data_IF_622807691757
#
_entry.id   IF_622807691757
#
_cell.length_a   1.000
_cell.length_b   1.000
_cell.length_c   1.000
_cell.angle_alpha   90.00
_cell.angle_beta   90.00
_cell.angle_gamma   90.00
#
_symmetry.space_group_name_H-M   'P 1'
#
loop_
_entity.id
_entity.type
_entity.pdbx_description
1 polymer ?
#
# COMPACT_ATOMS: atom_id res chain seq x y z
N UNK A 1 19.31 18.31 14.14
CA UNK A 1 20.20 19.70 14.12
C UNK A 1 20.59 19.95 13.07
N UNK A 2 20.53 21.50 12.61
CA UNK A 2 20.47 22.58 11.86
C UNK A 2 21.33 23.20 11.57
N UNK A 3 22.65 23.54 10.68
CA UNK A 3 23.51 24.34 10.53
C UNK A 3 23.21 25.91 10.51
N UNK A 4 23.83 26.45 10.72
CA UNK A 4 23.39 27.87 10.49
C UNK A 4 24.61 28.39 9.64
N UNK A 5 24.16 28.83 8.24
CA UNK A 5 24.99 28.87 7.18
C UNK A 5 25.59 30.29 6.99
N UNK A 6 25.21 31.23 8.02
CA UNK A 6 25.90 32.57 8.79
C UNK A 6 27.51 32.39 9.56
N UNK A 7 27.44 31.36 10.48
CA UNK A 7 28.25 31.42 11.32
C UNK A 7 28.64 29.35 11.68
N UNK A 8 28.13 28.53 10.86
CA UNK A 8 28.74 27.76 10.97
C UNK A 8 28.23 26.49 11.85
N UNK A 9 26.99 27.47 13.17
CA UNK A 9 26.90 27.04 14.49
C UNK A 9 26.14 25.91 14.49
N UNK A 10 26.32 24.62 15.34
CA UNK A 10 24.47 23.83 15.31
C UNK A 10 24.03 24.38 15.71
N UNK A 11 22.69 24.68 15.76
CA UNK A 11 21.60 24.52 16.12
C UNK A 11 20.13 24.05 15.91
N UNK A 12 19.81 23.96 16.94
CA UNK A 12 18.38 23.07 17.15
C UNK A 12 17.21 23.22 16.24
N UNK A 13 16.73 22.24 15.63
CA UNK A 13 15.63 22.77 14.31
C UNK A 13 14.02 23.48 14.72
N UNK A 14 14.15 23.59 15.92
CA UNK A 14 12.88 24.39 16.51
C UNK A 14 13.43 25.97 16.63
N UNK A 15 14.61 26.04 16.40
CA UNK A 15 15.14 27.65 16.84
C UNK A 15 15.01 28.89 15.30
N UNK A 16 14.07 29.75 15.19
CA UNK A 16 13.99 30.40 14.50
C UNK A 16 15.23 31.61 14.08
N UNK A 17 15.99 31.53 15.21
CA UNK A 17 17.33 32.44 15.23
C UNK A 17 18.36 31.58 15.33
N UNK A 18 19.60 32.16 15.23
CA UNK A 18 20.51 30.93 15.79
C UNK A 18 21.48 31.22 17.08
N UNK A 19 21.41 30.67 17.78
CA UNK A 19 21.66 30.76 19.31
C UNK A 19 23.16 31.79 19.55
N UNK A 20 23.94 31.74 18.36
CA UNK A 20 25.29 32.10 18.21
C UNK A 20 25.42 33.54 17.69
N UNK A 21 24.91 33.60 16.57
CA UNK A 21 25.20 35.35 15.74
C UNK A 21 23.37 35.71 15.36
N UNK A 22 22.45 35.41 16.10
CA UNK A 22 21.21 35.67 15.89
C UNK A 22 20.79 35.84 14.24
N UNK A 23 21.29 35.06 13.88
CA UNK A 23 20.70 35.20 12.15
C UNK A 23 19.59 34.39 12.00
N UNK A 24 18.97 34.39 11.51
CA UNK A 24 17.34 33.88 10.88
C UNK A 24 17.83 32.37 10.52
N UNK A 25 17.45 31.81 11.10
CA UNK A 25 17.51 29.89 10.49
C UNK A 25 15.88 29.62 9.23
N UNK A 26 16.68 28.97 9.01
CA UNK A 26 15.44 28.11 7.70
C UNK A 26 14.42 27.54 8.64
N UNK A 27 13.28 28.25 8.73
CA UNK A 27 12.13 27.46 8.87
C UNK A 27 11.19 26.23 8.45
N UNK A 28 12.06 25.46 8.37
CA UNK A 28 11.07 24.34 7.30
C UNK A 28 9.59 24.04 8.18
N UNK A 29 9.00 25.12 8.11
CA UNK A 29 7.35 25.19 8.13
C UNK A 29 7.03 23.20 7.44
N UNK A 30 7.46 22.16 8.06
CA UNK A 30 6.43 20.98 7.88
C UNK A 30 4.67 21.00 7.77
N UNK A 31 4.75 22.31 6.96
CA UNK A 31 3.42 21.61 6.09
C UNK A 31 3.42 20.12 6.17
N UNK A 32 2.24 19.70 7.23
CA UNK A 32 1.56 18.26 7.09
C UNK A 32 1.63 17.87 5.62
N UNK A 33 2.72 17.25 4.86
CA UNK A 33 2.45 16.71 3.60
C UNK A 33 0.83 15.54 3.84
N UNK A 34 0.00 16.32 3.38
CA UNK A 34 -1.29 16.05 3.17
C UNK A 34 -1.02 14.69 1.71
N UNK A 35 -1.19 13.59 2.58
CA UNK A 35 -0.93 12.56 1.68
C UNK A 35 -2.06 12.57 0.58
N UNK A 36 -2.04 12.99 -0.55
CA UNK A 36 -2.96 12.73 -1.36
C UNK A 36 -3.14 11.35 -1.71
N UNK A 37 -3.85 10.57 -1.25
CA UNK A 37 -3.88 9.00 -1.58
C UNK A 37 -4.65 8.99 -3.12
N UNK A 38 -3.18 8.65 -3.96
CA UNK A 38 -3.68 8.57 -5.41
C UNK A 38 -4.05 7.17 -5.47
N UNK A 39 -5.53 7.38 -5.26
CA UNK A 39 -6.03 5.82 -5.02
C UNK A 39 -6.11 5.20 -7.20
N UNK A 40 -5.51 4.69 -7.02
CA UNK A 40 -5.10 3.39 -8.41
C UNK A 40 -4.59 2.36 -8.49
N UNK A 41 -4.66 2.23 -9.93
CA UNK A 41 -4.94 0.72 -10.21
C UNK A 41 -6.09 -0.52 -9.51
N UNK A 42 -6.10 -1.54 -8.66
CA UNK A 42 -6.54 -2.13 -8.24
C UNK A 42 -7.56 -1.82 -7.11
N UNK A 43 -6.54 -0.86 -6.15
CA UNK A 43 -7.31 -0.41 -5.11
C UNK A 43 -9.20 0.71 -5.94
N UNK A 44 -8.51 1.15 -6.59
CA UNK A 44 -9.02 2.53 -7.38
C UNK A 44 -10.72 1.81 -7.93
N UNK A 45 -10.24 0.59 -8.14
CA UNK A 45 -12.00 -0.33 -8.53
C UNK A 45 -12.09 -0.52 -7.26
N UNK A 46 -12.28 -1.10 -6.47
CA UNK A 46 -12.87 -1.34 -5.17
C UNK A 46 -13.29 -0.18 -4.74
N UNK A 47 -12.81 0.95 -4.84
CA UNK A 47 -12.96 2.77 -3.99
C UNK A 47 -14.36 2.93 -5.09
N UNK A 48 -13.95 2.61 -6.20
CA UNK A 48 -15.40 3.35 -7.14
C UNK A 48 -16.52 2.21 -7.52
N UNK A 49 -16.37 0.87 -7.11
CA UNK A 49 -17.72 0.10 -6.25
C UNK A 49 -17.86 0.58 -5.41
N UNK A 50 -17.29 1.01 -4.16
CA UNK A 50 -18.20 1.23 -2.91
C UNK A 50 -18.76 2.78 -2.88
N UNK A 51 -18.13 3.85 -3.53
CA UNK A 51 -18.96 4.72 -3.73
C UNK A 51 -20.15 4.43 -4.67
N UNK A 52 -19.84 3.75 -5.92
CA UNK A 52 -21.52 3.61 -6.80
C UNK A 52 -22.18 3.03 -5.72
N UNK A 53 -22.11 1.88 -4.97
CA UNK A 53 -23.06 1.41 -4.11
C UNK A 53 -23.79 1.93 -2.91
N UNK A 54 -22.76 3.18 -2.37
CA UNK A 54 -23.38 4.00 -1.20
C UNK A 54 -24.50 5.57 -2.14
N UNK A 55 -23.68 5.68 -3.27
CA UNK A 55 -24.58 6.38 -3.88
C UNK A 55 -26.13 5.98 -4.90
N UNK A 56 -25.98 4.94 -4.58
CA UNK A 56 -27.33 4.08 -5.68
C UNK A 56 -26.57 3.97 -7.12
N UNK A 57 -25.46 4.42 -7.47
CA UNK A 57 -25.63 4.16 -8.49
C UNK A 57 -25.19 2.34 -9.51
N UNK A 58 -24.21 1.65 -8.41
CA UNK A 58 -24.36 0.53 -8.15
C UNK A 58 -25.79 -0.16 -7.56
N UNK A 59 -25.91 -1.59 -7.70
CA UNK A 59 -27.10 -1.77 -7.28
C UNK A 59 -26.08 -2.81 -6.76
N UNK A 60 -27.11 -3.29 -5.47
CA UNK A 60 -26.24 -4.28 -4.58
C UNK A 60 -26.22 -5.70 -5.38
N UNK A 61 -26.83 -6.10 -5.97
CA UNK A 61 -26.19 -7.46 -6.85
C UNK A 61 -25.43 -7.57 -7.94
N UNK A 62 -25.20 -5.69 -8.47
CA UNK A 62 -24.46 -5.70 -9.36
C UNK A 62 -22.87 -5.75 -8.56
N UNK A 63 -22.64 -5.35 -7.40
CA UNK A 63 -21.56 -5.06 -6.30
C UNK A 63 -21.26 -6.68 -6.05
N UNK A 64 -22.24 -7.67 -5.86
CA UNK A 64 -21.86 -8.78 -5.50
C UNK A 64 -21.07 -9.56 -6.26
N UNK A 65 -21.97 -9.30 -7.96
CA UNK A 65 -20.64 -9.83 -9.37
C UNK A 65 -19.46 -9.31 -9.26
N UNK A 66 -19.52 -8.45 -8.77
CA UNK A 66 -18.00 -7.46 -8.93
C UNK A 66 -16.91 -8.16 -8.14
N UNK A 67 -17.87 -8.55 -6.49
CA UNK A 67 -16.46 -8.90 -5.97
C UNK A 67 -16.39 -10.54 -5.45
N UNK A 68 -17.71 -11.04 -6.44
CA UNK A 68 -17.54 -12.82 -6.89
C UNK A 68 -15.99 -12.45 -8.11
N UNK A 69 -15.81 -11.72 -9.15
CA UNK A 69 -14.98 -11.62 -10.07
C UNK A 69 -13.89 -11.56 -9.38
N UNK A 70 -13.53 -10.44 -8.09
CA UNK A 70 -12.34 -10.21 -7.50
C UNK A 70 -12.20 -11.43 -6.98
N UNK A 71 -12.71 -11.82 -6.29
CA UNK A 71 -12.57 -12.75 -5.34
C UNK A 71 -12.09 -14.54 -6.09
N UNK A 72 -12.53 -14.67 -7.17
CA UNK A 72 -12.09 -15.66 -8.48
C UNK A 72 -10.85 -15.29 -8.84
N UNK A 73 -10.45 -13.83 -9.26
CA UNK A 73 -9.48 -13.58 -9.75
C UNK A 73 -8.11 -13.37 -8.46
N UNK A 74 -8.56 -13.50 -7.20
CA UNK A 74 -7.65 -13.33 -5.98
C UNK A 74 -7.39 -15.30 -5.67
N UNK A 75 -8.22 -15.88 -5.72
CA UNK A 75 -7.86 -17.83 -5.83
C UNK A 75 -7.04 -18.06 -7.03
N UNK A 76 -6.89 -17.98 -8.23
CA UNK A 76 -6.41 -18.33 -8.87
C UNK A 76 -5.22 -17.59 -9.04
N UNK A 77 -4.98 -16.57 -8.63
CA UNK A 77 -3.22 -15.55 -8.22
C UNK A 77 -2.43 -16.80 -6.76
N UNK A 78 -3.69 -17.36 -6.24
CA UNK A 78 -3.25 -17.70 -5.41
C UNK A 78 -2.43 -19.36 -5.57
N UNK A 79 -3.10 -19.98 -6.23
CA UNK A 79 -3.13 -21.32 -6.98
C UNK A 79 -1.53 -21.11 -7.68
N UNK A 80 -1.44 -20.06 -8.64
CA UNK A 80 -0.16 -19.52 -9.39
C UNK A 80 0.95 -19.93 -8.29
N UNK A 81 0.79 -18.77 -7.49
CA UNK A 81 1.91 -18.59 -6.13
C UNK A 81 2.47 -20.03 -5.79
N UNK A 82 1.43 -20.60 -5.65
CA UNK A 82 1.54 -21.64 -4.47
C UNK A 82 2.12 -23.51 -5.43
N UNK A 83 1.70 -23.22 -6.89
CA UNK A 83 2.70 -24.25 -7.91
C UNK A 83 4.04 -23.52 -8.04
N UNK A 84 4.38 -22.00 -7.65
CA UNK A 84 5.59 -21.79 -7.85
C UNK A 84 6.47 -22.26 -6.78
N UNK A 85 5.73 -22.19 -5.58
CA UNK A 85 6.33 -22.17 -4.13
C UNK A 85 7.34 -23.59 -4.22
N UNK A 86 6.03 -24.55 -4.63
CA UNK A 86 6.06 -25.87 -3.87
C UNK A 86 7.18 -26.71 -5.24
N UNK A 87 7.51 -25.95 -6.72
CA UNK A 87 8.39 -26.46 -7.29
C UNK A 87 10.18 -25.98 -6.86
N UNK A 88 10.20 -24.83 -6.08
CA UNK A 88 11.12 -24.00 -6.32
C UNK A 88 12.10 -24.03 -5.05
N UNK A 89 13.26 -23.55 -4.39
CA UNK A 89 14.07 -23.20 -3.46
C UNK A 89 13.59 -21.43 -3.34
N UNK A 90 12.34 -21.11 -3.82
CA UNK A 90 12.06 -19.86 -4.03
C UNK A 90 11.54 -19.23 -2.55
N UNK A 91 11.26 -19.87 -1.31
CA UNK A 91 11.21 -19.52 -0.43
C UNK A 91 12.64 -18.99 0.69
N UNK A 92 13.38 -19.71 0.56
CA UNK A 92 14.43 -18.92 1.26
C UNK A 92 14.96 -18.43 0.56
N UNK A 93 14.91 -17.65 -0.77
CA UNK A 93 16.21 -16.37 -1.71
C UNK A 93 15.12 -15.25 -1.68
N UNK A 94 13.45 -15.36 -1.58
CA UNK A 94 12.60 -14.31 -1.61
C UNK A 94 11.63 -14.24 -0.99
N UNK A 95 11.92 -15.03 0.95
CA UNK A 95 11.34 -14.52 2.09
C UNK A 95 10.42 -13.49 2.01
N UNK A 96 11.28 -12.20 2.09
CA UNK A 96 10.79 -11.38 2.58
C UNK A 96 9.32 -10.43 1.44
N UNK A 97 9.66 -10.73 0.38
CA UNK A 97 9.04 -9.91 -0.84
C UNK A 97 7.47 -10.92 -0.83
N UNK A 98 8.05 -12.39 -0.46
CA UNK A 98 7.00 -13.35 -0.85
C UNK A 98 5.73 -13.07 0.34
N UNK A 99 6.47 -12.99 1.71
CA UNK A 99 5.64 -12.74 3.03
C UNK A 99 4.80 -11.93 2.81
N UNK A 100 5.08 -10.21 2.02
CA UNK A 100 4.07 -9.73 1.89
C UNK A 100 2.89 -9.58 0.65
N UNK A 101 3.61 -10.14 -0.26
CA UNK A 101 3.12 -10.97 -1.48
C UNK A 101 1.55 -11.24 -0.67
N UNK A 102 1.84 -12.59 0.11
CA UNK A 102 0.76 -13.09 0.51
C UNK A 102 0.28 -12.71 1.62
N UNK A 103 0.80 -11.79 2.75
CA UNK A 103 -0.32 -10.57 3.59
C UNK A 103 -0.95 -10.53 2.50
N UNK A 104 -0.69 -9.55 1.74
CA UNK A 104 -1.36 -8.40 0.90
C UNK A 104 -2.82 -9.10 0.33
N UNK A 105 -2.23 -10.57 -0.26
CA UNK A 105 -3.99 -11.36 -0.74
C UNK A 105 -5.04 -11.78 0.74
N UNK A 106 -4.05 -11.91 1.73
CA UNK A 106 -5.10 -12.31 2.54
C UNK A 106 -5.78 -11.47 3.07
N UNK A 107 -5.30 -10.04 3.31
CA UNK A 107 -6.15 -8.51 3.26
C UNK A 107 -6.86 -8.27 1.69
N UNK A 108 -6.62 -8.99 0.67
CA UNK A 108 -7.54 -8.37 -0.31
C UNK A 108 -8.86 -9.34 0.38
N UNK A 109 -8.19 -10.70 0.26
CA UNK A 109 -9.98 -11.97 1.12
C UNK A 109 -10.48 -11.39 2.00
N UNK A 110 -9.71 -11.19 2.81
CA UNK A 110 -10.49 -10.22 4.38
C UNK A 110 -11.51 -9.31 3.81
N UNK A 111 -11.25 -8.59 2.86
CA UNK A 111 -11.87 -7.11 2.90
C UNK A 111 -13.01 -7.21 1.45
N UNK A 112 -12.63 -8.54 1.01
CA UNK A 112 -13.74 -9.09 0.01
C UNK A 112 -15.09 -9.59 1.16
N UNK A 113 -14.79 -10.64 2.10
CA UNK A 113 -15.76 -11.17 2.99
C UNK A 113 -16.31 -10.04 3.42
N UNK A 114 -15.68 -8.81 4.24
CA UNK A 114 -16.04 -8.15 4.94
C UNK A 114 -17.22 -7.36 3.90
N UNK A 115 -16.91 -7.12 2.97
CA UNK A 115 -18.19 -6.56 1.56
C UNK A 115 -19.64 -7.61 1.27
N UNK A 116 -19.05 -8.92 1.65
CA UNK A 116 -19.96 -9.22 1.40
C UNK A 116 -21.19 -9.50 2.41
N UNK A 117 -21.06 -9.23 3.79
CA UNK A 117 -21.63 -8.75 4.66
C UNK A 117 -22.22 -7.66 4.48
N UNK A 118 -22.55 -6.55 4.11
CA UNK A 118 -23.09 -5.70 3.32
C UNK A 118 -24.17 -6.13 2.36
N UNK A 119 -23.32 -6.84 2.06
CA UNK A 119 -25.30 -7.58 0.93
C UNK A 119 -26.51 -8.52 1.49
N UNK A 120 -25.66 -8.74 3.16
CA UNK A 120 -26.44 -9.71 3.87
C UNK A 120 -27.47 -8.67 4.56
N UNK A 121 -26.91 -7.51 5.15
CA UNK A 121 -27.42 -6.87 6.13
C UNK A 121 -27.60 -5.16 5.22
N UNK A 122 -26.99 -4.31 4.97
CA UNK A 122 -27.24 -3.11 3.91
C UNK A 122 -26.31 -2.34 5.25
N UNK A 123 -25.31 -2.69 6.01
CA UNK A 123 -24.52 -1.92 7.31
C UNK A 123 -23.67 -1.45 6.31
N UNK A 124 -23.66 -0.26 6.19
CA UNK A 124 -22.71 0.73 5.27
C UNK A 124 -21.01 0.53 6.03
N UNK A 125 -20.77 0.09 7.31
CA UNK A 125 -20.12 -0.22 8.18
C UNK A 125 -18.88 -1.47 7.42
N UNK A 126 -19.89 -2.58 6.96
CA UNK A 126 -18.99 -3.48 6.43
C UNK A 126 -18.26 -2.98 4.95
N UNK A 127 -18.75 -2.17 4.23
CA UNK A 127 -17.91 -1.09 2.64
C UNK A 127 -16.74 -0.45 3.62
N UNK A 128 -16.67 0.18 4.86
CA UNK A 128 -15.48 1.22 5.00
C UNK A 128 -14.31 0.01 5.42
N UNK A 129 -14.66 -0.89 6.33
CA UNK A 129 -14.00 -1.86 6.79
C UNK A 129 -13.20 -2.82 5.91
N UNK A 130 -14.12 -3.01 4.74
CA UNK A 130 -13.44 -4.00 3.47
C UNK A 130 -12.92 -3.09 3.04
N UNK A 131 -13.19 -1.77 2.53
CA UNK A 131 -12.01 -1.00 1.66
C UNK A 131 -10.34 -0.71 2.37
N UNK A 132 -10.79 -0.81 4.01
CA UNK A 132 -9.64 -0.23 4.50
C UNK A 132 -8.82 -1.77 4.77
N UNK A 133 -8.96 -3.01 4.75
CA UNK A 133 -8.78 -3.88 4.53
C UNK A 133 -7.69 -4.18 3.37
N UNK A 134 -8.92 -4.05 1.97
CA UNK A 134 -8.20 -3.75 0.72
C UNK A 134 -7.02 -2.75 0.35
N UNK A 135 -7.38 -1.57 0.98
CA UNK A 135 -6.13 -0.96 1.18
C UNK A 135 -4.66 -1.22 1.56
N UNK A 136 -4.85 -1.88 2.63
CA UNK A 136 -3.69 -2.48 3.72
C UNK A 136 -3.25 -3.41 2.57
N UNK A 137 -4.04 -4.84 1.86
CA UNK A 137 -3.41 -5.53 0.96
C UNK A 137 -3.33 -4.74 -0.13
N UNK A 138 -3.31 -3.85 -0.59
CA UNK A 138 -2.75 -3.00 -2.00
C UNK A 138 -1.08 -2.54 -1.76
N UNK A 139 -1.03 -1.97 0.10
CA UNK A 139 0.27 -1.55 0.49
C UNK A 139 0.89 -2.61 0.57
N UNK A 140 0.40 -4.07 1.04
CA UNK A 140 1.64 -4.86 1.08
C UNK A 140 1.97 -5.57 -0.51
N UNK A 141 1.12 -5.53 -1.02
CA UNK A 141 1.25 -5.90 -2.72
C UNK A 141 2.28 -5.03 -3.38
N UNK A 142 2.04 -3.80 -3.03
CA UNK A 142 3.69 -2.84 -3.80
C UNK A 142 4.70 -2.60 -2.67
N UNK A 143 4.61 -2.85 -1.47
CA UNK A 143 6.06 -3.17 -0.92
C UNK A 143 6.70 -4.43 -1.47
N UNK A 144 6.19 -5.49 -1.55
CA UNK A 144 6.77 -6.58 -2.30
C UNK A 144 7.29 -6.55 -3.67
N UNK A 145 5.96 -5.95 -4.17
CA UNK A 145 7.08 -5.50 -5.71
C UNK A 145 7.72 -4.78 -5.57
N UNK A 146 8.38 -3.56 -4.62
CA UNK A 146 9.18 -2.69 -4.59
C UNK A 146 10.80 -4.09 -3.94
N UNK A 147 10.52 -4.27 -3.23
CA UNK A 147 11.44 -5.91 -2.71
C UNK A 147 12.27 -6.03 -3.87
N UNK A 148 11.17 -6.82 -4.68
CA UNK A 148 11.40 -7.25 -5.92
C UNK A 148 12.41 -7.03 -6.92
N UNK A 149 11.91 -5.26 -7.17
CA UNK A 149 12.48 -4.78 -7.83
C UNK A 149 14.52 -4.02 -7.81
N UNK A 150 13.96 -4.27 -6.33
CA UNK A 150 15.08 -3.43 -6.08
C UNK A 150 16.11 -5.02 -5.79
N UNK A 151 15.79 -6.26 -5.76
CA UNK A 151 16.43 -7.27 -5.72
C UNK A 151 17.26 -7.41 -7.15
N UNK A 152 15.90 -7.12 -8.16
CA UNK A 152 16.49 -7.54 -9.39
C UNK A 152 17.21 -6.24 -9.71
N UNK A 153 17.66 -5.42 -9.34
CA UNK A 153 18.75 -4.26 -9.82
C UNK A 153 20.10 -4.37 -9.20
N UNK A 154 19.98 -5.19 -7.85
CA UNK A 154 21.04 -5.68 -7.28
C UNK A 154 21.61 -6.59 -8.56
N UNK A 155 21.11 -7.59 -8.29
CA UNK A 155 21.07 -8.68 -9.65
C UNK A 155 21.99 -8.21 -10.82
N UNK A 156 21.67 -7.14 -11.62
CA UNK A 156 22.08 -6.49 -12.62
C UNK A 156 23.51 -5.76 -12.72
N UNK A 157 23.13 -5.02 -11.73
CA UNK A 157 24.80 -4.42 -11.17
C UNK A 157 25.79 -5.55 -11.16
N UNK A 158 25.58 -6.22 -10.08
CA UNK A 158 26.57 -7.41 -10.12
C UNK A 158 27.06 -7.96 -11.32
N UNK A 159 25.97 -8.98 -12.50
CA UNK A 159 26.21 -9.12 -13.24
C UNK A 159 26.92 -8.04 -14.31
N UNK A 160 26.70 -7.13 -14.64
CA UNK A 160 26.89 -6.37 -15.00
C UNK A 160 28.47 -5.43 -15.50
N UNK A 161 29.25 -6.42 -14.29
CA UNK A 161 30.42 -6.20 -13.79
C UNK A 161 31.59 -7.06 -14.43
N UNK A 162 31.08 -8.04 -14.77
CA UNK A 162 31.49 -9.24 -15.16
C UNK A 162 31.72 -9.43 -17.19
#
# INVERSE_FOLDING_TARGET
MVICMQCGSQNRKENKKCSSCGAPMPHFEMTPTVKVEVVTGRFKKFHDNVEGVRNGQISPEAFGEFLQDQYETLQKFRGEIAEVIEGTDYLEKCHDEMTQGIAGMDHYEEGVHEMWAYLEDGDVEHLEAGLEMIRMGNDCINDAMRINRMARKQLEEEWGTM
#
